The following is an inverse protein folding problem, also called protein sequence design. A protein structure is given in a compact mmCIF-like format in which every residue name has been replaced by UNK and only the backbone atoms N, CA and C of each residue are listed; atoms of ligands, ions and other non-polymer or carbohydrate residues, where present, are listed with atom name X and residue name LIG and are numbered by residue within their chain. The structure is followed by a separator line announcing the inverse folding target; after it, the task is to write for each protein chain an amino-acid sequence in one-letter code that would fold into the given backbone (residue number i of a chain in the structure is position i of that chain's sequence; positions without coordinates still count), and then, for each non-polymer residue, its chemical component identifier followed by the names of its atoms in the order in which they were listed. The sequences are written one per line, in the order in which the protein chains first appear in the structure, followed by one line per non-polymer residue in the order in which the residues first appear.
data_IF_615963854990
#
_entry.id   IF_615963854990
#
_cell.length_a   1.000
_cell.length_b   1.000
_cell.length_c   1.000
_cell.angle_alpha   90.00
_cell.angle_beta   90.00
_cell.angle_gamma   90.00
#
_symmetry.space_group_name_H-M   'P 1'
#
loop_
_entity.id
_entity.type
_entity.pdbx_description
1 polymer ?
#
# COMPACT_ATOMS: atom_id res chain seq x y z
N UNK A 1 -2.07 -8.54 -17.94
CA UNK A 1 -1.94 -8.27 -16.89
C UNK A 1 -3.05 -8.32 -16.34
N UNK A 2 -4.30 -8.53 -16.58
CA UNK A 2 -5.75 -8.38 -16.65
C UNK A 2 -5.45 -9.91 -15.23
N UNK A 3 -4.53 -10.45 -15.59
CA UNK A 3 -4.39 -11.59 -14.12
C UNK A 3 -4.02 -10.89 -12.66
N UNK A 4 -3.25 -10.04 -13.04
CA UNK A 4 -2.99 -9.22 -12.08
C UNK A 4 -3.93 -8.47 -11.52
N UNK A 5 -4.61 -8.04 -12.00
CA UNK A 5 -6.21 -6.77 -11.72
C UNK A 5 -7.15 -8.20 -10.90
N UNK A 6 -7.85 -9.65 -11.64
CA UNK A 6 -8.07 -10.49 -10.97
C UNK A 6 -7.79 -10.96 -9.45
N UNK A 7 -6.67 -10.46 -9.29
CA UNK A 7 -6.04 -11.09 -8.00
C UNK A 7 -6.03 -10.07 -6.74
N UNK A 8 -6.07 -8.75 -7.16
CA UNK A 8 -6.36 -7.56 -6.74
C UNK A 8 -7.89 -7.39 -6.37
N UNK A 9 -8.71 -8.08 -7.22
CA UNK A 9 -10.27 -7.88 -6.85
C UNK A 9 -10.60 -8.97 -5.75
N UNK A 10 -10.00 -9.78 -6.37
CA UNK A 10 -9.64 -10.92 -4.54
C UNK A 10 -9.69 -10.31 -3.50
N UNK A 11 -8.44 -9.94 -3.99
CA UNK A 11 -7.73 -9.17 -2.49
C UNK A 11 -8.51 -8.04 -1.83
N UNK A 12 -9.17 -7.17 -2.19
CA UNK A 12 -10.05 -5.97 -2.11
C UNK A 12 -11.01 -6.77 -1.28
N UNK A 13 -12.07 -7.04 -2.31
CA UNK A 13 -13.54 -8.32 -1.33
C UNK A 13 -12.76 -9.08 -0.19
N UNK A 14 -11.91 -9.47 0.29
CA UNK A 14 -10.79 -10.20 1.66
C UNK A 14 -11.02 -8.81 2.30
N UNK A 15 -10.63 -7.71 1.89
CA UNK A 15 -10.24 -7.17 2.97
C UNK A 15 -11.86 -6.30 3.73
N UNK A 16 -12.65 -5.98 2.24
CA UNK A 16 -13.69 -5.60 2.69
C UNK A 16 -14.72 -6.30 3.76
N UNK A 17 -14.92 -7.84 3.20
CA UNK A 17 -15.31 -8.81 3.99
C UNK A 17 -14.81 -9.00 5.51
N UNK A 18 -13.73 -9.21 5.60
CA UNK A 18 -13.06 -8.78 7.22
C UNK A 18 -13.47 -7.52 7.98
N UNK A 19 -13.39 -6.45 6.89
CA UNK A 19 -13.84 -5.16 7.68
C UNK A 19 -15.56 -5.25 7.93
N UNK A 20 -16.25 -5.53 7.02
CA UNK A 20 -17.76 -5.77 7.17
C UNK A 20 -18.47 -6.80 8.08
N UNK A 21 -17.32 -7.94 8.64
CA UNK A 21 -17.66 -8.68 9.77
C UNK A 21 -17.53 -8.04 11.38
N UNK A 22 -16.96 -6.55 11.34
CA UNK A 22 -16.86 -6.06 12.33
C UNK A 22 -18.14 -5.02 12.96
N UNK A 23 -18.75 -4.71 11.46
CA UNK A 23 -20.32 -3.73 11.42
C UNK A 23 -21.37 -4.43 11.85
N UNK A 24 -21.20 -5.53 10.99
CA UNK A 24 -22.55 -6.38 10.45
C UNK A 24 -22.61 -7.55 11.16
N UNK A 25 -21.80 -8.18 11.32
CA UNK A 25 -21.29 -10.15 11.90
C UNK A 25 -20.49 -9.82 12.91
N UNK A 26 -20.36 -9.15 14.16
CA UNK A 26 -19.70 -9.54 14.88
C UNK A 26 -19.20 -10.84 15.79
N UNK A 27 -20.50 -11.50 15.77
CA UNK A 27 -20.05 -12.57 16.04
C UNK A 27 -19.30 -13.93 15.53
N UNK A 28 -19.34 -13.46 14.36
CA UNK A 28 -18.31 -14.64 13.21
C UNK A 28 -16.91 -13.87 13.12
N UNK A 29 -16.63 -12.79 13.21
CA UNK A 29 -15.39 -12.19 13.27
C UNK A 29 -14.02 -13.33 13.85
N UNK A 30 -14.05 -13.07 15.26
CA UNK A 30 -13.27 -13.70 16.08
C UNK A 30 -13.25 -15.49 15.34
N UNK A 31 -14.41 -16.22 15.27
CA UNK A 31 -14.32 -17.41 14.79
C UNK A 31 -14.19 -17.66 13.59
N UNK A 32 -13.44 -16.65 12.64
CA UNK A 32 -13.29 -16.60 11.34
C UNK A 32 -11.63 -16.02 11.36
N UNK A 33 -11.69 -15.32 12.20
CA UNK A 33 -9.76 -14.93 12.70
C UNK A 33 -8.88 -16.05 12.62
N UNK A 34 -9.55 -16.84 13.99
CA UNK A 34 -8.73 -17.91 14.46
C UNK A 34 -8.29 -18.72 13.57
N UNK A 35 -9.16 -18.93 12.12
CA UNK A 35 -9.16 -20.08 11.47
C UNK A 35 -8.94 -19.57 9.90
N UNK A 36 -8.80 -18.08 9.95
CA UNK A 36 -7.87 -17.16 8.69
C UNK A 36 -8.67 -16.41 8.58
N UNK A 37 -7.39 -15.52 8.50
CA UNK A 37 -7.28 -13.69 8.85
C UNK A 37 -7.77 -13.39 7.27
N UNK A 38 -8.85 -12.80 7.06
CA UNK A 38 -9.12 -12.30 5.14
C UNK A 38 -8.74 -11.27 5.09
N UNK A 39 -7.99 -10.49 6.17
CA UNK A 39 -7.86 -8.59 5.76
C UNK A 39 -6.64 -9.00 5.21
N UNK A 40 -5.43 -9.70 6.11
CA UNK A 40 -4.50 -10.19 5.91
C UNK A 40 -3.78 -11.02 4.64
N UNK A 41 -4.75 -12.06 4.33
CA UNK A 41 -4.78 -12.55 3.10
C UNK A 41 -4.95 -11.41 2.18
N UNK A 42 -5.55 -10.63 2.22
CA UNK A 42 -6.26 -9.94 1.23
C UNK A 42 -4.52 -8.84 0.69
N UNK A 43 -4.33 -7.92 2.16
CA UNK A 43 -2.96 -6.68 2.00
C UNK A 43 -1.90 -7.66 1.35
N UNK A 44 -2.02 -8.90 1.78
CA UNK A 44 -0.64 -9.66 1.47
C UNK A 44 -0.78 -10.13 -0.04
N UNK A 45 -1.24 -10.27 -0.57
CA UNK A 45 -1.53 -10.24 -1.75
C UNK A 45 -1.44 -9.12 -2.78
N UNK A 46 -2.06 -7.76 -2.26
CA UNK A 46 -2.06 -6.56 -2.93
C UNK A 46 -0.20 -6.06 -2.51
N UNK A 47 0.49 -6.30 -1.74
CA UNK A 47 1.99 -6.20 -1.49
C UNK A 47 2.39 -6.94 -2.34
N UNK A 48 2.67 -7.95 -3.15
CA UNK A 48 3.13 -9.09 -4.07
C UNK A 48 2.59 -8.55 -5.48
N UNK A 49 1.18 -8.06 -5.59
CA UNK A 49 0.86 -7.46 -7.11
C UNK A 49 1.73 -6.26 -6.91
N UNK A 50 1.84 -5.25 -6.23
CA UNK A 50 2.24 -3.86 -5.98
C UNK A 50 3.93 -4.43 -6.49
N UNK A 51 5.07 -4.61 -5.57
CA UNK A 51 5.82 -5.92 -6.23
C UNK A 51 6.14 -5.82 -7.29
N UNK A 52 5.70 -6.40 -8.19
CA UNK A 52 5.63 -7.22 -9.03
C UNK A 52 5.44 -5.75 -10.58
N UNK A 53 4.32 -5.10 -10.30
CA UNK A 53 3.88 -4.23 -10.94
C UNK A 53 4.81 -2.79 -10.90
N UNK A 54 5.44 -2.12 -10.12
CA UNK A 54 5.88 -0.83 -9.92
C UNK A 54 7.12 -0.86 -10.53
N UNK A 55 8.45 -1.62 -9.98
CA UNK A 55 9.36 -1.84 -11.07
C UNK A 55 9.48 -1.86 -12.23
N UNK A 56 8.27 -2.72 -12.58
CA UNK A 56 7.64 -3.09 -14.58
C UNK A 56 7.75 -1.47 -15.36
N UNK A 57 6.87 -0.65 -13.88
CA UNK A 57 6.59 0.53 -14.79
C UNK A 57 7.11 1.71 -14.49
N UNK A 58 8.50 1.66 -13.85
CA UNK A 58 9.04 2.22 -13.55
C UNK A 58 10.79 1.74 -15.15
N UNK A 59 10.68 0.85 -15.01
CA UNK A 59 11.40 0.47 -16.21
C UNK A 59 11.24 0.67 -17.66
N UNK A 60 9.99 0.49 -17.73
CA UNK A 60 9.55 0.62 -18.94
C UNK A 60 9.23 2.33 -19.14
N UNK A 61 9.27 2.93 -18.31
CA UNK A 61 8.68 4.46 -18.50
C UNK A 61 10.59 4.86 -18.85
N UNK A 62 11.72 4.04 -18.06
CA UNK A 62 12.89 4.83 -18.35
C UNK A 62 12.95 6.37 -17.76
N UNK A 63 12.29 6.87 -16.45
CA UNK A 63 12.35 8.09 -16.09
C UNK A 63 11.51 7.92 -14.89
N UNK A 64 12.34 8.71 -13.91
CA UNK A 64 11.46 8.46 -12.10
C UNK A 64 10.92 9.68 -12.52
N UNK A 65 10.92 10.84 -12.60
CA UNK A 65 9.89 12.04 -13.10
C UNK A 65 8.82 11.53 -13.97
N UNK A 66 8.49 10.72 -14.63
CA UNK A 66 7.14 10.15 -15.17
C UNK A 66 6.90 8.76 -14.43
N UNK A 67 7.90 8.20 -13.57
CA UNK A 67 6.82 7.30 -12.55
C UNK A 67 6.73 7.75 -11.57
N UNK A 68 6.90 9.25 -10.90
CA UNK A 68 6.28 9.78 -9.41
C UNK A 68 4.96 10.94 -10.20
N UNK A 69 4.82 10.89 -11.51
CA UNK A 69 4.09 11.65 -12.09
C UNK A 69 2.65 10.34 -12.64
N UNK A 70 3.21 9.69 -12.64
CA UNK A 70 2.30 8.15 -12.93
C UNK A 70 1.66 7.61 -11.39
N UNK A 71 2.58 7.38 -10.92
CA UNK A 71 2.00 7.08 -9.19
C UNK A 71 1.12 8.66 -8.29
N UNK A 72 1.47 9.73 -8.69
CA UNK A 72 0.40 10.94 -8.23
C UNK A 72 -0.70 10.48 -8.79
N UNK A 73 -0.92 10.73 -10.23
CA UNK A 73 -2.12 10.59 -10.75
C UNK A 73 -3.07 9.27 -10.33
N UNK A 74 -2.37 8.07 -9.93
CA UNK A 74 -2.87 6.72 -9.18
C UNK A 74 -3.65 6.47 -7.83
N UNK A 75 -2.54 7.76 -7.06
CA UNK A 75 -2.84 7.72 -5.92
C UNK A 75 -4.32 8.85 -5.00
N UNK A 76 -3.17 10.11 -5.79
CA UNK A 76 -4.02 11.74 -4.44
C UNK A 76 -4.95 11.86 -5.54
N UNK A 77 -5.59 11.65 -6.41
CA UNK A 77 -6.99 11.91 -6.64
C UNK A 77 -8.19 10.79 -5.46
N UNK A 78 -7.92 9.48 -5.35
CA UNK A 78 -9.16 9.50 -4.86
C UNK A 78 -8.85 9.36 -3.74
N UNK A 79 -7.81 9.37 -3.25
CA UNK A 79 -7.11 10.12 -1.66
C UNK A 79 -7.61 11.21 -1.02
N UNK A 80 -7.93 12.25 -1.99
CA UNK A 80 -8.65 13.23 -1.83
C UNK A 80 -10.08 13.10 -1.70
N UNK A 81 -10.78 12.28 -2.58
CA UNK A 81 -12.17 11.74 -2.33
C UNK A 81 -12.21 11.36 -0.89
N UNK A 82 -11.23 10.48 -0.30
CA UNK A 82 -11.26 9.60 0.73
C UNK A 82 -10.63 10.58 1.82
N UNK A 83 -10.24 11.60 1.80
CA UNK A 83 -10.01 12.93 3.03
C UNK A 83 -11.31 13.15 2.91
N UNK A 84 -12.24 14.01 1.84
CA UNK A 84 -13.38 15.02 1.69
C UNK A 84 -14.59 14.03 2.55
N UNK A 85 -14.57 12.84 1.92
CA UNK A 85 -15.87 11.56 2.56
C UNK A 85 -15.71 11.77 4.20
N UNK A 86 -14.16 11.99 4.74
CA UNK A 86 -14.06 11.69 5.57
C UNK A 86 -14.57 13.22 6.72
N UNK A 87 -14.25 14.35 6.15
CA UNK A 87 -14.77 15.22 6.49
C UNK A 87 -15.86 15.95 6.35
N UNK A 88 -16.53 15.18 5.26
CA UNK A 88 -18.13 14.89 5.93
C UNK A 88 -18.97 14.48 6.79
N UNK A 89 -18.45 13.41 7.15
CA UNK A 89 -18.31 12.60 8.15
C UNK A 89 -18.43 13.44 9.34
N UNK A 90 -17.13 14.40 9.81
CA UNK A 90 -16.64 15.03 10.58
C UNK A 90 -18.02 15.87 10.85
N UNK A 91 -18.76 16.76 9.89
CA UNK A 91 -19.09 17.87 9.31
C UNK A 91 -20.62 17.45 10.10
N UNK A 92 -20.82 16.40 9.31
CA UNK A 92 -22.08 15.71 10.01
C UNK A 92 -21.90 15.06 11.35
N UNK A 93 -21.43 15.49 12.28
CA UNK A 93 -20.98 15.15 13.86
C UNK A 93 -20.46 13.80 14.01
N UNK A 94 -19.84 13.09 13.52
CA UNK A 94 -18.73 11.92 14.01
C UNK A 94 -17.73 12.21 14.55
N UNK A 95 -17.65 11.84 15.41
CA UNK A 95 -16.54 11.99 16.48
C UNK A 95 -15.51 11.12 16.48
N UNK A 96 -15.51 9.87 15.81
CA UNK A 96 -14.34 9.27 15.64
C UNK A 96 -12.71 9.58 15.83
N UNK A 97 -12.59 10.96 15.22
CA UNK A 97 -11.31 11.00 15.11
C UNK A 97 -10.97 12.51 15.49
N UNK A 98 -11.88 13.07 16.70
CA UNK A 98 -12.20 14.31 16.99
C UNK A 98 -10.91 15.03 17.76
N UNK A 99 -10.32 14.03 18.48
CA UNK A 99 -9.21 14.28 19.48
C UNK A 99 -7.64 14.81 18.85
N UNK A 100 -7.64 14.50 16.84
CA UNK A 100 -6.48 14.78 16.73
C UNK A 100 -6.24 15.58 15.52
N UNK A 101 -7.80 15.94 15.10
CA UNK A 101 -7.67 17.45 14.21
C UNK A 101 -7.76 18.70 15.16
N UNK A 102 -8.05 18.47 16.16
CA UNK A 102 -8.26 19.65 16.85
C UNK A 102 -6.43 19.92 17.65
N UNK A 103 -6.13 18.62 18.13
CA UNK A 103 -4.62 18.76 18.70
C UNK A 103 -3.48 19.07 18.06
N UNK A 104 -3.52 18.20 16.98
CA UNK A 104 -2.39 18.17 16.37
C UNK A 104 -2.88 18.66 14.21
N UNK A 105 -3.25 19.27 14.20
CA UNK A 105 -3.96 19.50 12.98
C UNK A 105 -2.82 19.42 11.37
N UNK A 106 -1.24 20.15 11.48
CA UNK A 106 -0.14 20.46 10.87
C UNK A 106 0.63 18.66 10.63
N UNK A 107 0.81 17.99 11.98
CA UNK A 107 1.30 16.53 11.93
C UNK A 107 0.52 15.49 11.07
N UNK A 108 -0.95 15.94 11.04
CA UNK A 108 -2.16 14.49 10.42
C UNK A 108 -2.13 15.36 9.07
N UNK A 109 -1.95 16.46 8.71
CA UNK A 109 -1.97 17.06 7.37
C UNK A 109 -0.43 16.19 6.88
N UNK A 110 0.69 16.65 7.07
CA UNK A 110 2.20 16.35 6.77
C UNK A 110 2.21 14.77 6.10
N UNK A 111 1.69 14.32 7.49
CA UNK A 111 1.44 12.78 7.30
C UNK A 111 1.03 12.09 6.43
N UNK A 112 0.18 12.29 6.10
CA UNK A 112 -1.72 12.33 5.22
C UNK A 112 -0.69 12.26 3.56
N UNK A 113 -0.41 14.07 3.93
CA UNK A 113 0.02 14.26 2.68
C UNK A 113 1.37 13.15 2.02
N UNK A 114 2.13 13.16 2.60
CA UNK A 114 3.15 12.45 2.22
C UNK A 114 3.24 10.95 2.34
N UNK A 115 2.22 10.39 2.79
CA UNK A 115 1.36 9.11 2.97
C UNK A 115 2.31 8.19 3.99
N UNK A 116 3.08 8.99 4.77
CA UNK A 116 4.08 7.86 5.40
C UNK A 116 3.74 8.36 6.88
N UNK A 117 2.24 8.62 7.32
CA UNK A 117 2.04 8.68 8.79
C UNK A 117 2.26 7.35 9.45
N UNK A 118 2.33 6.23 9.37
CA UNK A 118 2.55 5.20 10.18
C UNK A 118 3.92 5.21 10.71
N UNK A 119 5.33 5.58 9.62
CA UNK A 119 6.38 5.68 9.77
C UNK A 119 6.59 7.09 10.75
N UNK A 120 5.49 7.94 10.80
CA UNK A 120 5.97 9.02 11.12
C UNK A 120 5.15 9.18 12.79
N UNK A 121 4.34 8.15 13.25
CA UNK A 121 3.45 8.13 14.71
C UNK A 121 2.01 8.83 14.37
N UNK A 122 1.46 9.03 13.22
CA UNK A 122 0.59 9.72 12.32
C UNK A 122 -0.70 8.84 12.77
N UNK A 123 -1.55 8.91 13.61
CA UNK A 123 -3.03 8.13 13.24
C UNK A 123 -3.27 8.29 11.97
N UNK A 124 -3.92 7.05 11.23
CA UNK A 124 -4.65 6.88 9.81
C UNK A 124 -6.30 7.80 9.98
N UNK A 125 -6.55 8.39 8.92
CA UNK A 125 -7.56 8.77 8.66
C UNK A 125 -8.81 8.01 8.69
N UNK A 126 -8.64 6.94 7.85
CA UNK A 126 -9.40 5.90 7.46
C UNK A 126 -8.31 4.91 7.87
N UNK A 127 -8.53 3.67 8.98
CA UNK A 127 -7.88 2.48 9.16
C UNK A 127 -6.79 2.05 8.11
N UNK A 128 -7.68 1.99 7.12
CA UNK A 128 -6.87 1.02 5.92
C UNK A 128 -5.83 1.94 5.55
N UNK A 129 -5.66 3.04 5.61
CA UNK A 129 -4.55 4.20 5.11
C UNK A 129 -2.97 3.37 5.23
N UNK A 130 -3.20 2.57 6.32
CA UNK A 130 -1.81 2.05 6.87
C UNK A 130 -0.94 1.53 5.85
N UNK A 131 -1.16 1.29 5.23
CA UNK A 131 -0.67 -0.06 4.11
C UNK A 131 -0.11 0.86 2.53
N UNK A 132 -0.91 2.04 2.58
CA UNK A 132 0.03 3.07 1.78
C UNK A 132 0.88 3.90 1.56
N UNK A 133 1.61 3.91 3.89
CA UNK A 133 2.46 4.09 3.90
C UNK A 133 3.64 3.21 3.57
N UNK A 134 3.32 1.81 3.42
CA UNK A 134 4.63 1.13 3.28
C UNK A 134 4.34 0.77 1.72
N UNK A 135 3.56 1.13 0.98
CA UNK A 135 3.66 0.69 -0.52
C UNK A 135 4.14 2.48 -0.95
N UNK A 136 4.14 3.72 -0.04
CA UNK A 136 4.90 4.32 -0.41
C UNK A 136 6.45 4.76 -0.06
N UNK A 137 6.68 3.87 0.92
CA UNK A 137 7.65 3.57 1.41
C UNK A 137 8.38 2.94 0.45
N UNK A 138 7.98 1.91 -0.03
CA UNK A 138 8.58 0.98 -1.11
C UNK A 138 8.72 1.56 -2.41
N UNK A 139 8.08 2.57 -2.94
CA UNK A 139 8.13 3.38 -3.87
C UNK A 139 9.46 4.51 -4.01
N UNK A 140 9.78 4.87 -3.02
CA UNK A 140 10.79 5.52 -2.59
C UNK A 140 11.68 4.30 -2.38
N UNK A 141 12.22 3.89 -2.00
CA UNK A 141 13.02 2.85 -1.94
C UNK A 141 13.31 2.16 -3.52
N UNK A 142 12.61 2.19 -4.58
CA UNK A 142 12.86 1.33 -5.68
C UNK A 142 12.83 2.64 -6.66
N UNK A 143 13.04 3.67 -6.16
CA UNK A 143 13.18 4.82 -6.99
C UNK A 143 14.69 5.06 -6.41
N UNK A 144 15.37 5.41 -5.28
CA UNK A 144 16.49 5.33 -5.42
C UNK A 144 17.56 4.01 -5.83
N UNK A 145 16.83 2.36 -5.43
CA UNK A 145 17.96 1.22 -5.91
C UNK A 145 18.18 1.74 -7.15
N UNK A 146 16.76 2.37 -7.84
CA UNK A 146 16.72 2.60 -9.45
C UNK A 146 18.30 3.89 -9.88
N UNK A 147 17.87 5.11 -9.49
CA UNK A 147 18.56 6.01 -9.70
C UNK A 147 20.12 5.35 -9.44
N UNK A 148 20.54 4.49 -8.25
CA UNK A 148 21.50 3.91 -7.66
C UNK A 148 22.43 3.07 -8.63
N UNK A 149 21.59 2.17 -9.74
CA UNK A 149 21.93 1.19 -10.52
C UNK A 149 21.84 0.12 -9.91
N UNK A 150 21.39 -0.40 -8.74
CA UNK A 150 21.28 -1.32 -7.61
C UNK A 150 19.69 -2.34 -7.79
N UNK A 151 18.85 -1.84 -8.51
CA UNK A 151 17.58 -2.18 -8.56
C UNK A 151 17.43 -3.53 -8.75
N UNK A 152 18.65 -4.15 -9.83
CA UNK A 152 18.32 -5.81 -10.04
C UNK A 152 18.33 -6.87 -9.03
N UNK A 153 19.19 -6.36 -7.65
CA UNK A 153 19.30 -6.96 -6.90
C UNK A 153 17.99 -7.22 -5.59
N UNK A 154 16.83 -7.05 -6.58
CA UNK A 154 15.82 -7.33 -5.60
C UNK A 154 15.19 -9.04 -5.05
N UNK A 155 15.89 -9.60 -5.52
CA UNK A 155 15.90 -10.79 -4.35
C UNK A 155 16.79 -10.77 -3.31
N UNK A 156 17.91 -9.93 -3.12
CA UNK A 156 18.86 -9.93 -1.97
C UNK A 156 17.69 -8.72 -0.99
N UNK A 157 17.45 -7.70 -1.48
CA UNK A 157 16.22 -6.72 -0.54
C UNK A 157 15.77 -7.61 -0.54
N UNK A 158 14.39 -8.17 -1.16
CA UNK A 158 13.61 -9.06 -0.62
C UNK A 158 14.24 -10.04 0.84
N UNK A 159 14.96 -10.88 0.49
CA UNK A 159 15.87 -11.49 1.68
C UNK A 159 16.62 -10.50 3.18
N UNK A 160 16.74 -9.60 2.85
CA UNK A 160 17.64 -8.98 3.42
C UNK A 160 16.41 -8.41 4.30
N UNK A 161 15.23 -7.73 4.02
CA UNK A 161 14.25 -7.50 4.69
C UNK A 161 13.30 -8.39 5.68
N UNK A 162 13.15 -9.65 4.97
CA UNK A 162 12.88 -10.96 5.94
C UNK A 162 13.71 -11.10 6.61
N UNK A 163 15.27 -11.64 6.93
CA UNK A 163 15.94 -11.66 7.71
C UNK A 163 15.86 -10.47 9.01
N UNK A 164 15.86 -9.31 8.07
CA UNK A 164 15.80 -7.96 9.62
C UNK A 164 14.08 -7.82 9.86
N UNK A 165 13.33 -8.67 9.41
CA UNK A 165 12.05 -8.72 9.89
C UNK A 165 11.90 -9.66 11.50
N UNK A 166 12.19 -11.09 10.98
CA UNK A 166 12.49 -11.80 11.82
C UNK A 166 13.18 -11.45 13.07
N UNK A 167 15.23 -10.96 12.75
CA UNK A 167 15.69 -10.85 13.81
C UNK A 167 15.18 -9.52 14.37
N UNK A 168 14.51 -8.40 14.11
CA UNK A 168 14.42 -7.27 14.40
C UNK A 168 12.93 -7.23 14.92
N UNK A 169 12.24 -8.29 15.14
CA UNK A 169 10.81 -8.41 15.60
C UNK A 169 10.94 -8.49 17.21
N UNK A 170 10.33 -7.64 17.61
CA UNK A 170 10.19 -7.48 19.42
C UNK A 170 11.46 -6.81 20.03
N UNK A 171 12.59 -6.16 18.72
CA UNK A 171 13.98 -5.76 19.73
C UNK A 171 13.82 -4.37 18.72
N UNK A 172 13.66 -3.93 17.58
CA UNK A 172 13.78 -2.66 16.90
C UNK A 172 12.40 -2.00 17.83
N UNK A 173 12.68 -0.14 17.73
CA UNK A 173 11.76 0.50 18.59
C UNK A 173 10.81 0.67 17.58
N UNK A 174 9.59 1.12 17.59
CA UNK A 174 8.32 1.66 17.31
C UNK A 174 8.16 2.80 17.00
N UNK A 175 8.55 3.71 17.71
CA UNK A 175 8.54 5.65 17.80
C UNK A 175 9.37 5.92 18.35
N UNK A 176 11.01 5.26 17.88
CA UNK A 176 12.05 6.05 18.64
C UNK A 176 12.33 7.80 18.07
N UNK A 177 12.06 8.14 17.26
CA UNK A 177 12.21 9.67 16.98
C UNK A 177 10.94 10.00 17.26
N UNK A 178 9.71 9.79 16.97
CA UNK A 178 8.27 10.35 17.68
C UNK A 178 8.18 10.22 19.19
N UNK A 179 8.50 9.52 19.49
CA UNK A 179 8.11 9.43 21.15
C UNK A 179 8.84 10.84 21.85
N UNK A 180 7.83 11.52 22.20
CA UNK A 180 8.38 12.72 23.31
C UNK A 180 7.79 14.00 23.41
N UNK A 181 6.37 13.60 22.95
CA UNK A 181 5.53 14.52 23.33
C UNK A 181 4.87 14.96 21.46
N UNK A 182 4.18 15.87 21.35
CA UNK A 182 3.51 16.84 20.26
C UNK A 182 4.62 17.35 19.47
N UNK A 183 5.68 18.50 20.14
CA UNK A 183 6.94 18.85 19.78
C UNK A 183 7.57 18.11 18.94
N UNK A 184 8.30 16.82 19.58
CA UNK A 184 8.90 16.22 18.53
C UNK A 184 8.51 15.82 17.84
N UNK A 185 7.35 15.03 17.52
CA UNK A 185 6.35 14.33 16.30
C UNK A 185 6.52 15.87 15.39
N UNK A 186 5.90 16.94 15.52
CA UNK A 186 5.78 17.69 14.65
C UNK A 186 7.36 17.51 13.76
N UNK A 187 8.39 18.12 15.02
CA UNK A 187 9.65 17.68 13.71
C UNK A 187 10.46 16.80 13.25
N UNK A 188 9.79 15.79 13.48
CA UNK A 188 10.19 14.58 12.86
C UNK A 188 9.24 14.50 11.96
N UNK A 189 7.82 14.53 11.82
CA UNK A 189 7.38 14.71 10.55
C UNK A 189 7.37 16.07 9.46
N UNK A 190 7.90 17.29 9.60
CA UNK A 190 8.62 17.83 8.64
C UNK A 190 9.50 18.09 8.09
N UNK A 191 10.51 17.39 9.07
CA UNK A 191 12.11 16.80 8.93
C UNK A 191 12.21 15.75 7.20
N UNK A 192 10.92 14.91 8.13
CA UNK A 192 11.19 13.68 7.05
C UNK A 192 10.37 13.94 6.07
N UNK A 193 9.48 15.38 5.59
CA UNK A 193 8.82 15.58 4.54
C UNK A 193 9.22 16.56 4.05
N UNK A 194 10.66 17.49 4.21
CA UNK A 194 11.51 18.19 3.95
C UNK A 194 12.73 16.97 2.74
N UNK A 195 13.18 16.28 4.24
CA UNK A 195 14.16 14.90 3.59
C UNK A 195 13.70 14.29 2.19
N UNK A 196 12.70 13.83 2.07
CA UNK A 196 12.07 12.75 1.00
C UNK A 196 11.86 13.96 -0.33
N UNK A 197 10.93 15.31 0.22
CA UNK A 197 11.00 16.33 -1.01
C UNK A 197 12.15 16.95 -1.41
N UNK A 198 13.21 17.21 -0.65
CA UNK A 198 14.37 17.49 -1.09
C UNK A 198 14.88 16.46 -1.55
N UNK A 199 14.66 14.91 -1.53
CA UNK A 199 15.73 13.76 -1.64
C UNK A 199 15.09 13.48 -3.28
N UNK A 200 13.29 13.94 -3.51
CA UNK A 200 12.65 13.94 -4.83
C UNK A 200 13.26 14.55 -5.69
N UNK A 201 13.08 15.72 -5.39
CA UNK A 201 13.84 17.23 -6.56
C UNK A 201 15.23 16.71 -6.73
N UNK A 202 15.73 16.44 -6.30
CA UNK A 202 17.42 15.95 -6.05
C UNK A 202 17.54 14.85 -7.63
N UNK A 203 16.50 13.59 -7.44
CA UNK A 203 16.61 12.61 -8.17
C UNK A 203 15.85 12.82 -9.39
N UNK A 204 14.90 13.70 -9.25
CA UNK A 204 14.35 13.88 -10.76
C UNK A 204 15.12 16.00 -11.85
N UNK A 205 15.40 16.41 -10.84
CA UNK A 205 16.06 17.15 -11.05
C UNK A 205 17.55 17.65 -11.60
N UNK A 206 17.88 17.28 -10.66
CA UNK A 206 19.40 17.29 -10.52
C UNK A 206 20.81 16.91 -11.30
N UNK A 207 22.15 17.16 -11.48
CA UNK A 207 23.23 16.42 -11.91
C UNK A 207 22.87 15.40 -11.13
N UNK A 208 24.07 14.17 -12.00
CA UNK A 208 24.38 12.75 -12.28
C UNK A 208 25.13 12.81 -10.10
N UNK A 209 25.50 13.19 -9.70
CA UNK A 209 26.06 13.22 -8.53
C UNK A 209 25.16 13.90 -7.55
N UNK A 210 23.78 15.21 -7.90
CA UNK A 210 22.93 15.51 -6.84
C UNK A 210 22.00 14.21 -6.91
N UNK A 211 21.81 13.27 -8.10
CA UNK A 211 20.19 12.64 -8.46
C UNK A 211 21.18 11.44 -7.44
N UNK A 212 22.50 10.63 -7.36
CA UNK A 212 22.88 9.86 -6.69
C UNK A 212 22.70 10.39 -4.84
N UNK A 213 23.34 11.80 -5.05
CA UNK A 213 23.18 11.64 -3.54
C UNK A 213 21.51 11.94 -2.73
N UNK A 214 20.65 12.82 -3.61
CA UNK A 214 18.97 12.52 -3.55
C UNK A 214 18.54 11.13 -2.89
N UNK A 215 19.09 9.92 -4.06
CA UNK A 215 19.32 8.39 -3.73
C UNK A 215 19.01 8.21 -2.47
N UNK A 216 20.80 8.57 -1.96
CA UNK A 216 21.07 8.07 -1.09
C UNK A 216 20.10 8.59 0.25
N UNK A 217 19.80 10.05 -0.09
CA UNK A 217 18.86 10.84 1.39
C UNK A 217 17.80 10.12 1.10
N UNK A 218 16.98 9.66 0.63
CA UNK A 218 15.75 9.17 0.55
C UNK A 218 15.93 7.57 0.83
N UNK A 219 17.04 6.93 0.93
CA UNK A 219 17.28 5.01 1.09
C UNK A 219 17.55 5.66 2.65
N UNK A 220 18.34 5.71 2.85
CA UNK A 220 18.64 6.29 4.07
C UNK A 220 17.54 7.01 5.51
N UNK A 221 16.60 8.03 4.49
CA UNK A 221 14.95 8.24 5.53
C UNK A 221 14.56 7.15 5.48
N UNK A 222 13.82 6.38 5.12
CA UNK A 222 13.23 5.68 4.52
C UNK A 222 13.57 3.96 5.25
N UNK A 223 15.09 3.54 4.82
CA UNK A 223 15.25 2.80 6.15
C UNK A 223 15.54 3.11 7.37
N UNK A 224 16.04 4.16 7.85
CA UNK A 224 15.63 4.69 9.36
C UNK A 224 14.78 4.45 9.92
N UNK A 225 13.25 5.28 9.10
CA UNK A 225 12.37 5.08 9.62
C UNK A 225 11.40 4.17 9.79
N UNK A 226 11.82 2.70 8.75
CA UNK A 226 11.63 1.39 8.85
C UNK A 226 12.08 0.99 10.36
N UNK A 227 13.65 1.33 10.34
CA UNK A 227 14.12 0.79 11.94
C UNK A 227 13.72 1.11 12.93
N UNK A 228 13.29 2.03 13.23
CA UNK A 228 13.02 2.82 14.29
C UNK A 228 11.91 3.84 14.76
N UNK A 229 10.90 3.75 13.43
CA UNK A 229 10.02 4.70 13.96
C UNK A 229 8.65 4.28 12.95
N UNK A 230 8.23 2.55 13.28
CA UNK A 230 6.64 2.54 12.60
C UNK A 230 6.36 1.65 12.80
N UNK A 231 4.93 2.22 13.35
CA UNK A 231 3.65 2.00 14.54
C UNK A 231 3.29 0.71 13.94
N UNK A 232 1.98 0.80 13.26
CA UNK A 232 1.19 -0.51 12.99
C UNK A 232 1.42 -0.87 11.21
N UNK A 233 1.46 -2.14 11.06
CA UNK A 233 1.57 -3.66 12.04
C UNK A 233 2.69 -3.42 13.24
N UNK A 234 3.53 -2.45 13.13
CA UNK A 234 4.79 -2.93 14.51
C UNK A 234 6.07 -3.73 13.46
N UNK A 235 7.64 -3.67 14.21
CA UNK A 235 8.34 -3.48 13.30
C UNK A 235 8.74 -4.48 12.18
N UNK A 236 8.67 -6.07 12.52
CA UNK A 236 8.59 -7.09 11.97
C UNK A 236 7.86 -7.35 10.70
N UNK A 237 6.35 -6.34 11.50
CA UNK A 237 5.52 -7.23 10.07
C UNK A 237 5.89 -5.79 8.89
N UNK A 238 6.10 -4.93 9.12
CA UNK A 238 6.22 -3.46 8.54
C UNK A 238 7.58 -4.13 7.42
N UNK A 239 8.80 -4.96 8.14
CA UNK A 239 9.68 -5.39 7.18
C UNK A 239 9.47 -6.74 6.30
N UNK A 240 8.49 -7.17 6.74
CA UNK A 240 8.36 -8.02 5.89
C UNK A 240 6.84 -8.14 5.01
N UNK A 241 6.39 -6.74 4.88
CA UNK A 241 5.33 -6.24 4.12
C UNK A 241 6.68 -5.52 2.91
N UNK A 242 8.01 -5.40 2.92
CA UNK A 242 8.68 -4.38 2.18
C UNK A 242 9.59 -6.22 1.55
N UNK A 243 9.78 -6.72 2.48
CA UNK A 243 10.12 -8.62 2.51
C UNK A 243 9.50 -8.77 0.72
N UNK A 244 8.28 -9.14 1.28
CA UNK A 244 7.00 -9.57 0.38
C UNK A 244 6.76 -8.40 -1.34
N UNK A 245 7.27 -7.07 -0.77
CA UNK A 245 7.12 -6.40 -2.43
C UNK A 245 8.62 -6.53 -3.03
N UNK A 246 9.31 -6.78 -2.37
CA UNK A 246 10.87 -7.08 -3.18
C UNK A 246 10.48 -8.75 -3.27
N UNK A 247 9.83 -9.37 -2.56
CA UNK A 247 9.93 -10.95 -3.82
C UNK A 247 8.68 -10.78 -4.90
N UNK A 248 7.70 -9.82 -5.03
CA UNK A 248 7.14 -9.65 -6.48
C UNK A 248 7.61 -9.27 -7.32
N UNK A 249 8.51 -8.51 -7.06
CA UNK A 249 9.41 -7.89 -8.02
C UNK A 249 10.90 -9.18 -8.34
N UNK A 250 11.46 -9.81 -7.66
CA UNK A 250 12.41 -10.55 -7.89
C UNK A 250 11.52 -11.74 -8.96
N UNK A 251 10.25 -11.75 -8.25
CA UNK A 251 9.32 -12.65 -9.45
C UNK A 251 8.87 -12.05 -10.74
N UNK A 252 8.92 -11.13 -10.74
CA UNK A 252 8.74 -10.25 -12.38
C UNK A 252 9.58 -10.53 -12.97
N UNK A 253 11.08 -10.15 -12.47
CA UNK A 253 12.36 -10.47 -13.14
C UNK A 253 12.95 -12.12 -13.88
N UNK A 254 12.20 -13.05 -13.02
CA UNK A 254 12.66 -13.70 -13.41
C UNK A 254 11.92 -14.32 -14.93
N UNK A 255 10.12 -13.40 -14.64
CA UNK A 255 9.44 -13.88 -15.62
C UNK A 255 10.17 -12.88 -16.63
N UNK A 256 10.41 -12.11 -16.79
CA UNK A 256 10.97 -11.48 -17.73
C UNK A 256 12.68 -11.40 -18.52
N UNK A 257 13.51 -12.67 -17.69
CA UNK A 257 14.35 -13.50 -17.66
C UNK A 257 16.02 -12.75 -17.11
N UNK A 258 15.63 -11.31 -16.61
CA UNK A 258 16.43 -10.74 -16.02
C UNK A 258 17.33 -11.20 -15.21
N UNK A 259 16.59 -12.37 -14.63
CA UNK A 259 17.47 -12.94 -13.34
C UNK A 259 17.23 -14.71 -13.69
N UNK A 260 18.25 -15.51 -13.69
CA UNK A 260 17.92 -16.82 -13.34
C UNK A 260 16.98 -17.22 -12.11
N UNK A 261 16.09 -18.09 -12.87
CA UNK A 261 14.93 -18.51 -12.47
C UNK A 261 14.95 -19.26 -10.59
N UNK A 262 16.34 -20.14 -10.55
CA UNK A 262 17.25 -20.46 -9.84
C UNK A 262 17.11 -19.30 -8.50
N UNK A 263 17.64 -18.30 -8.87
CA UNK A 263 17.65 -17.16 -8.06
C UNK A 263 16.53 -16.76 -7.44
N UNK A 264 15.46 -16.88 -8.06
CA UNK A 264 13.85 -16.20 -7.65
C UNK A 264 13.31 -17.51 -6.93
N UNK A 265 13.60 -18.61 -6.57
CA UNK A 265 13.14 -19.66 -5.81
C UNK A 265 13.22 -19.07 -4.52
N UNK A 266 14.63 -18.43 -4.65
CA UNK A 266 15.02 -18.24 -2.73
C UNK A 266 13.95 -17.11 -2.02
N UNK A 267 12.81 -16.43 -2.70
CA UNK A 267 11.89 -15.67 -2.28
C UNK A 267 10.80 -16.37 -1.57
N UNK A 268 11.06 -17.61 -1.93
CA UNK A 268 9.76 -18.82 -1.05
C UNK A 268 10.65 -19.00 0.18
N UNK A 269 11.75 -18.38 0.57
CA UNK A 269 12.05 -18.22 2.14
C UNK A 269 11.00 -17.02 3.08
N UNK A 270 10.75 -15.97 2.47
CA UNK A 270 9.60 -15.35 2.33
C UNK A 270 8.89 -15.46 3.47
N UNK A 271 7.52 -15.56 2.75
CA UNK A 271 6.58 -16.72 3.03
C UNK A 271 6.85 -17.73 4.34
N UNK A 272 8.04 -18.08 4.76
CA UNK A 272 8.65 -18.96 5.81
C UNK A 272 8.71 -18.06 7.57
N UNK A 273 9.40 -16.84 6.65
CA UNK A 273 9.86 -15.85 7.84
C UNK A 273 8.23 -14.74 8.50
N UNK A 274 7.89 -15.20 7.40
CA UNK A 274 6.20 -14.71 7.71
C UNK A 274 5.25 -15.56 8.62
N UNK A 275 5.72 -16.89 8.17
CA UNK A 275 4.82 -17.72 9.28
C UNK A 275 5.22 -18.18 10.70
N UNK A 276 6.64 -17.85 10.92
CA UNK A 276 7.51 -17.56 12.12
C UNK A 276 7.22 -16.48 12.87
N UNK A 277 6.93 -15.10 12.15
CA UNK A 277 6.64 -14.13 12.80
C UNK A 277 5.14 -14.10 13.17
N UNK A 278 4.59 -14.98 12.51
CA UNK A 278 3.09 -15.23 13.03
C UNK A 278 2.85 -17.29 13.71
N UNK A 279 4.02 -17.08 14.48
CA UNK A 279 3.81 -18.34 15.16
C UNK A 279 2.92 -17.45 16.31
N UNK A 280 1.81 -19.13 16.85
CA UNK A 280 0.76 -19.41 18.04
C UNK A 280 -0.48 -18.01 16.71
N UNK A 281 -0.63 -17.98 15.99
CA UNK A 281 -1.79 -17.50 14.75
C UNK A 281 -1.91 -18.20 13.82
N UNK A 282 -2.61 -18.99 14.09
CA UNK A 282 -3.13 -20.09 13.13
C UNK A 282 -4.00 -19.81 11.90
N UNK A 283 -4.64 -19.06 11.99
CA UNK A 283 -5.33 -17.90 11.04
C UNK A 283 -4.89 -16.91 10.07
N UNK A 284 -3.51 -16.35 10.53
CA UNK A 284 -2.47 -15.17 10.23
C UNK A 284 -1.70 -16.53 9.37
N UNK A 285 -1.27 -17.69 9.49
CA UNK A 285 -0.03 -18.51 9.46
C UNK A 285 -0.80 -18.78 7.90
N UNK A 286 -2.46 -19.05 7.82
CA UNK A 286 -2.77 -19.60 6.87
C UNK A 286 -3.20 -18.55 6.15
N UNK A 287 -3.42 -17.45 6.18
CA UNK A 287 -3.80 -16.12 5.25
C UNK A 287 -1.91 -16.25 4.64
N UNK A 288 -1.37 -15.81 5.30
CA UNK A 288 -0.22 -15.53 4.20
C UNK A 288 0.56 -16.87 3.66
N UNK A 289 0.15 -17.95 3.97
CA UNK A 289 0.54 -19.17 3.25
C UNK A 289 -0.18 -18.91 1.66
N UNK A 290 -2.29 -18.91 2.13
CA UNK A 290 -3.09 -19.03 1.12
C UNK A 290 -2.66 -17.36 0.30
N UNK A 291 -2.29 -16.09 0.66
CA UNK A 291 -1.96 -15.03 -0.44
C UNK A 291 -0.68 -15.76 -1.58
N UNK A 292 0.37 -15.81 -0.81
CA UNK A 292 1.09 -16.73 -1.56
C UNK A 292 1.09 -18.11 -2.21
N UNK A 293 0.28 -18.71 -2.39
CA UNK A 293 -0.38 -19.83 -2.84
C UNK A 293 -1.20 -18.80 -4.06
N UNK A 294 -2.36 -17.92 -3.61
CA UNK A 294 -3.19 -17.52 -4.56
C UNK A 294 -2.02 -16.48 -5.70
N UNK A 295 -1.12 -15.86 -5.25
CA UNK A 295 -0.26 -15.40 -6.30
C UNK A 295 0.60 -16.61 -6.92
N UNK A 296 0.50 -17.32 -6.25
CA UNK A 296 1.71 -18.36 -7.25
C UNK A 296 0.92 -18.98 -8.44
N UNK A 297 -0.61 -19.14 -8.09
CA UNK A 297 -1.80 -19.93 -8.98
C UNK A 297 -2.06 -18.80 -10.34
N UNK A 298 -2.32 -17.28 -9.80
CA UNK A 298 -2.29 -16.39 -10.79
C UNK A 298 -1.37 -16.32 -11.65
N UNK A 299 0.07 -16.42 -11.19
CA UNK A 299 0.76 -16.37 -11.88
C UNK A 299 1.01 -17.93 -12.87
N UNK A 300 0.95 -18.75 -12.28
CA UNK A 300 1.03 -20.30 -13.46
C UNK A 300 -0.48 -20.37 -14.31
N UNK A 301 -1.78 -19.45 -14.10
CA UNK A 301 -2.59 -18.91 -14.67
C UNK A 301 -2.34 -17.62 -15.86
N UNK A 302 -1.40 -17.10 -15.69
CA UNK A 302 -1.64 -16.20 -15.94
C UNK A 302 -1.45 -15.87 -17.71
N UNK A 303 -1.80 -16.90 -18.43
CA UNK A 303 -1.56 -16.52 -20.33
C UNK A 303 -3.02 -17.65 -20.09
N UNK A 304 -3.91 -17.94 -19.03
CA UNK A 304 -5.37 -18.05 -19.39
C UNK A 304 -6.30 -16.94 -19.60
N UNK A 305 -7.50 -16.72 -20.13
CA UNK A 305 -8.39 -16.08 -20.18
C UNK A 305 -8.88 -15.42 -18.77
N UNK A 306 -8.94 -14.77 -18.41
CA UNK A 306 -9.56 -13.97 -16.71
C UNK A 306 -10.94 -13.59 -16.85
N UNK A 307 -11.95 -14.03 -16.16
CA UNK A 307 -13.17 -13.84 -16.14
C UNK A 307 -13.77 -12.25 -15.80
N UNK A 308 -14.48 -11.98 -16.67
CA UNK A 308 -14.64 -10.08 -16.90
C UNK A 308 -14.90 -9.59 -15.60
N UNK A 309 -15.68 -10.25 -14.98
CA UNK A 309 -16.27 -9.76 -13.39
C UNK A 309 -14.88 -9.81 -12.76
N UNK A 310 -14.33 -10.89 -12.72
CA UNK A 310 -12.91 -10.62 -11.36
C UNK A 310 -11.70 -9.66 -12.07
N UNK A 311 -11.62 -9.09 -13.40
CA UNK A 311 -10.77 -8.05 -14.15
C UNK A 311 -11.54 -6.80 -13.91
N UNK A 312 -12.97 -6.55 -14.06
CA UNK A 312 -13.35 -5.65 -13.35
C UNK A 312 -13.82 -5.39 -11.76
N UNK A 313 -13.62 -6.25 -11.14
CA UNK A 313 -13.25 -6.24 -9.86
C UNK A 313 -11.65 -5.57 -9.45
N UNK A 314 -11.17 -6.06 -10.19
CA UNK A 314 -9.29 -5.69 -10.21
C UNK A 314 -9.54 -4.05 -10.84
N UNK A 315 -10.32 -3.59 -11.31
CA UNK A 315 -10.15 -2.44 -12.13
C UNK A 315 -10.63 -1.33 -11.25
N UNK A 316 -11.57 -1.26 -10.45
CA UNK A 316 -12.30 -0.52 -9.57
C UNK A 316 -12.08 -0.80 -8.08
N UNK A 317 -10.34 -2.13 -8.24
CA UNK A 317 -10.11 -2.39 -6.84
C UNK A 317 -9.55 -1.40 -5.43
N UNK A 318 -9.00 -0.46 -6.55
CA UNK A 318 -8.61 0.92 -5.53
C UNK A 318 -10.05 1.76 -4.56
N UNK A 319 -10.88 1.82 -5.73
CA UNK A 319 -12.19 2.83 -5.42
C UNK A 319 -12.67 1.79 -4.05
N UNK A 320 -12.81 0.34 -4.52
CA UNK A 320 -13.74 -0.66 -3.29
C UNK A 320 -12.36 -0.49 -2.07
N UNK A 321 -10.86 -0.69 -1.98
CA UNK A 321 -10.33 -0.90 -1.05
C UNK A 321 -10.57 0.81 -0.28
N UNK A 322 -10.19 1.83 -0.69
CA UNK A 322 -10.54 3.12 -0.02
C UNK A 322 -11.86 3.49 0.44
N UNK A 323 -12.81 3.45 -0.15
CA UNK A 323 -14.19 3.53 -0.10
C UNK A 323 -14.75 2.88 1.39
N UNK A 324 -14.56 1.42 1.35
CA UNK A 324 -15.00 0.64 2.11
C UNK A 324 -15.01 1.45 3.88
N UNK A 325 -13.88 1.70 4.55
CA UNK A 325 -13.66 2.38 5.74
C UNK A 325 -15.08 3.50 5.75
N UNK A 326 -15.08 4.21 5.40
CA UNK A 326 -16.33 5.19 5.00
C UNK A 326 -17.83 4.80 5.13
N UNK A 327 -18.07 4.02 4.29
CA UNK A 327 -19.14 3.41 4.26
C UNK A 327 -19.29 2.05 5.59
N UNK A 328 -18.54 1.44 5.82
CA UNK A 328 -18.52 0.48 7.28
C UNK A 328 -18.82 1.31 9.11
N UNK A 329 -18.10 2.63 8.42
CA UNK A 329 -17.72 3.97 9.83
C UNK A 329 -19.57 4.54 9.80
N UNK A 330 -20.24 4.64 8.47
CA UNK A 330 -21.23 5.22 7.80
C UNK A 330 -22.36 4.67 9.10
N UNK A 331 -22.38 3.04 8.98
CA UNK A 331 -23.07 1.62 9.22
C UNK A 331 -22.95 1.81 10.82
N UNK A 332 -21.75 1.77 11.69
CA UNK A 332 -21.06 2.10 12.94
C UNK A 332 -21.85 3.41 13.48
N UNK A 333 -22.32 3.97 12.78
CA UNK A 333 -23.01 5.40 12.96
C UNK A 333 -24.51 5.15 13.83
N UNK A 334 -24.84 4.64 12.72
CA UNK A 334 -26.24 4.17 12.82
C UNK A 334 -26.85 3.32 13.65
N UNK A 335 -26.10 2.00 13.90
CA UNK A 335 -26.12 0.71 14.63
C UNK A 335 -24.63 0.81 15.02
N UNK A 336 -24.42 2.03 16.86
CA UNK A 336 -23.20 1.32 17.34
C UNK A 336 -22.85 0.28 17.90
N UNK A 337 -24.44 -0.24 18.50
CA UNK A 337 -24.24 -1.84 19.24
C UNK A 337 -25.05 -2.73 17.83
N UNK A 338 -24.14 -3.59 16.95
CA UNK A 338 -24.96 -4.15 16.41
C UNK A 338 -25.02 -5.52 16.53
N UNK A 339 -24.79 -6.39 18.02
CA UNK A 339 -25.57 -7.59 18.65
C UNK A 339 -26.88 -6.94 18.78
N UNK A 340 -27.32 -5.62 19.11
CA UNK A 340 -28.49 -5.22 19.61
C UNK A 340 -29.39 -5.61 17.81
N UNK A 341 -29.12 -5.70 17.41
CA UNK A 341 -29.75 -5.74 15.82
C UNK A 341 -29.92 -7.20 15.51
N UNK A 342 -31.34 -7.31 15.10
CA UNK A 342 -31.64 -8.58 14.28
C UNK A 342 -30.82 -9.16 13.14
N UNK A 343 -30.29 -10.42 13.01
CA UNK A 343 -29.31 -10.81 12.22
C UNK A 343 -30.16 -10.62 11.03
N UNK A 344 -31.73 -10.68 10.60
CA UNK A 344 -32.18 -10.49 9.55
C UNK A 344 -32.15 -9.21 9.06
N UNK A 345 -32.18 -7.90 9.95
CA UNK A 345 -31.78 -6.80 9.23
C UNK A 345 -30.32 -6.74 8.87
N UNK A 346 -29.00 -7.27 9.63
CA UNK A 346 -27.95 -7.20 9.24
C UNK A 346 -27.55 -7.67 7.57
N UNK A 347 -28.07 -9.03 7.66
CA UNK A 347 -27.75 -9.61 6.27
C UNK A 347 -28.23 -8.70 4.75
N UNK A 348 -29.15 -8.12 4.48
CA UNK A 348 -29.92 -7.11 3.55
C UNK A 348 -28.60 -6.08 3.75
N UNK A 349 -28.75 -5.61 4.90
CA UNK A 349 -28.04 -4.04 5.00
C UNK A 349 -26.32 -4.36 4.65
N UNK A 350 -25.77 -5.69 4.56
CA UNK A 350 -24.45 -6.11 4.56
C UNK A 350 -24.52 -5.94 2.57
N UNK A 351 -25.67 -6.88 2.06
CA UNK A 351 -25.87 -6.70 0.39
C UNK A 351 -25.81 -4.69 0.50
N UNK A 352 -26.76 -4.49 1.02
CA UNK A 352 -26.82 -2.72 0.35
C UNK A 352 -25.74 -2.21 0.33
N UNK A 353 -25.01 -2.22 1.90
CA UNK A 353 -23.70 -1.85 1.84
C UNK A 353 -22.52 -2.18 0.55
N UNK A 354 -22.68 -3.26 -0.02
CA UNK A 354 -21.57 -3.92 -0.79
C UNK A 354 -21.79 -3.28 -2.09
N UNK A 355 -23.52 -3.09 -2.07
CA UNK A 355 -23.83 -2.80 -3.27
C UNK A 355 -23.90 -1.16 -3.83
N UNK A 356 -23.65 -0.29 -2.65
CA UNK A 356 -23.91 0.92 -2.70
C UNK A 356 -22.25 1.41 -3.17
N UNK A 357 -21.07 0.25 -2.15
CA UNK A 357 -19.98 0.32 -2.29
C UNK A 357 -19.23 -0.24 -3.89
N UNK A 358 -19.61 -1.13 -4.41
CA UNK A 358 -19.73 -1.48 -5.82
C UNK A 358 -20.07 -0.34 -7.13
N UNK A 359 -21.35 0.39 -6.42
CA UNK A 359 -21.78 1.88 -7.07
C UNK A 359 -21.24 3.45 -7.06
N UNK A 360 -20.89 3.16 -5.92
CA UNK A 360 -19.87 4.52 -5.79
C UNK A 360 -18.34 4.40 -6.40
N UNK A 361 -17.43 3.14 -6.34
CA UNK A 361 -16.35 2.71 -6.84
C UNK A 361 -16.55 2.61 -8.61
N UNK A 362 -17.70 2.46 -9.11
CA UNK A 362 -18.30 2.33 -9.97
C UNK A 362 -17.76 3.75 -10.61
N UNK A 363 -18.91 5.09 -9.60
CA UNK A 363 -19.06 6.26 -10.30
C UNK A 363 -17.27 6.68 -10.07
N UNK A 364 -16.73 6.57 -9.16
CA UNK A 364 -14.91 7.51 -8.49
C UNK A 364 -14.29 6.65 -9.61
N UNK A 365 -14.47 5.54 -10.25
CA UNK A 365 -13.49 5.38 -11.36
C UNK A 365 -13.80 6.07 -12.19
N UNK A 366 -15.26 6.19 -12.85
CA UNK A 366 -15.25 7.06 -13.95
C UNK A 366 -14.87 8.51 -13.81
N UNK A 367 -15.16 8.77 -13.01
CA UNK A 367 -15.31 10.44 -12.87
C UNK A 367 -13.68 10.58 -12.37
N UNK A 368 -13.04 10.27 -11.37
CA UNK A 368 -12.56 10.61 -10.37
C UNK A 368 -10.74 9.83 -11.36
N UNK A 369 -10.42 8.31 -11.43
CA UNK A 369 -9.28 7.65 -11.46
C UNK A 369 -9.48 7.76 -12.71
N UNK A 370 -10.26 7.30 -13.48
CA UNK A 370 -9.71 7.24 -15.07
C UNK A 370 -9.37 8.09 -16.13
N UNK A 371 -10.26 9.36 -15.40
CA UNK A 371 -9.73 10.73 -16.02
C UNK A 371 -8.49 11.50 -15.28
N UNK A 372 -8.06 11.19 -14.37
CA UNK A 372 -6.97 11.55 -13.74
C UNK A 372 -5.86 10.37 -14.02
N UNK A 373 -5.95 9.49 -14.05
CA UNK A 373 -5.00 8.10 -14.96
C UNK A 373 -4.67 9.26 -16.58
N UNK A 374 -5.76 9.10 -17.36
CA UNK A 374 -5.49 9.96 -18.56
C UNK A 374 -4.57 10.94 -18.55
N UNK A 375 -4.98 12.01 -17.61
CA UNK A 375 -3.90 12.85 -17.33
C UNK A 375 -2.36 12.71 -17.30
N UNK A 376 -2.18 11.93 -16.05
CA UNK A 376 -1.11 11.67 -15.86
C UNK A 376 -0.38 10.66 -17.24
N UNK A 377 -1.11 9.73 -17.86
CA UNK A 377 -0.53 9.44 -19.35
C UNK A 377 -0.21 10.39 -20.07
N UNK A 378 -0.63 11.43 -20.24
CA UNK A 378 -0.60 12.65 -21.43
C UNK A 378 0.60 13.41 -20.83
N UNK A 379 1.07 13.75 -19.22
CA UNK A 379 2.05 14.32 -18.93
C UNK A 379 3.27 13.44 -18.94
N UNK A 380 2.83 12.35 -18.87
CA UNK A 380 4.12 11.95 -18.83
C UNK A 380 4.83 11.29 -20.49
N UNK A 381 3.76 11.08 -21.18
CA UNK A 381 4.20 10.67 -22.95
C UNK A 381 4.89 12.31 -23.54
N UNK A 382 4.58 12.83 -23.06
CA UNK A 382 4.15 14.31 -24.13
C UNK A 382 6.10 15.08 -23.34
N UNK A 383 6.64 14.28 -22.84
CA UNK A 383 7.96 14.49 -22.28
C UNK A 383 9.30 13.39 -22.46
N UNK A 384 8.90 11.85 -23.23
CA UNK A 384 9.52 11.55 -23.44
C UNK A 384 9.61 11.37 -25.04
N UNK A 385 8.68 12.26 -25.78
CA UNK A 385 9.28 12.88 -26.93
C UNK A 385 10.39 13.93 -27.06
N UNK A 386 10.56 14.79 -26.04
CA UNK A 386 11.11 15.73 -25.75
C UNK A 386 12.48 15.65 -25.43
N UNK A 387 12.77 14.22 -24.87
CA UNK A 387 13.84 13.72 -24.23
C UNK A 387 14.66 13.22 -25.31
N UNK A 388 14.08 12.45 -26.46
CA UNK A 388 14.14 11.82 -28.00
C UNK A 388 14.73 13.23 -28.48
N UNK A 389 14.00 13.99 -28.75
CA UNK A 389 14.40 14.95 -29.45
C UNK A 389 15.75 16.06 -29.33
N UNK A 390 16.74 15.97 -28.09
CA UNK A 390 17.54 16.37 -27.59
C UNK A 390 18.48 15.18 -27.29
N UNK A 391 18.88 14.09 -28.26
CA UNK A 391 19.96 13.15 -28.54
C UNK A 391 21.14 14.42 -28.95
N UNK A 392 22.54 14.19 -28.52
CA UNK A 392 23.38 15.30 -28.83
C UNK A 392 23.74 14.75 -30.54
N UNK A 393 23.42 15.92 -31.51
CA UNK A 393 23.71 16.07 -32.58
C UNK A 393 23.06 17.46 -32.85
N UNK A 394 23.97 18.59 -33.06
CA UNK A 394 24.14 19.79 -33.53
C UNK A 394 25.42 20.53 -32.55
#
# INVERSE_FOLDING_TARGET
MAWLDALRGIAASAVVLEHAFKFLLPEAREPVKAVFEPGWYGVTVFFLVSGFIVPASLERRGSVRAFWVSRFFRLYPLFGVCVAGVALLVAAGWDGMHIWWDSRPVPLAVGHLTMLQNLLYVPNLVNVLWTLSYEMAFYLLVTAMFTLGVHRRSTAGSLGFAVAAVLGAGVLPATLLSSGGSGRMLTVVLLVATLVAAGLAAVIAGSDTVRRAGAILIGVTVLGLLAVNQTYPGPGQGLLILATMFAGTALYRAEQGQIPGKQALWVALVPLAGLWLAHGEPGLQLAIAAAWLTFGAGMALRHRRVPRLLAWLGLVSYSIYLLHPLLLEGVERIWPDPLAVPLALRLPALAGVLALLLGLSTLTWHFVEAPALRLGRRLSSGRARHAVAKGPGG
#
